data_IF_153194776229
#
_entry.id   IF_153194776229
#
_cell.length_a   1.000
_cell.length_b   1.000
_cell.length_c   1.000
_cell.angle_alpha   90.00
_cell.angle_beta   90.00
_cell.angle_gamma   90.00
#
_symmetry.space_group_name_H-M   'P 1'
#
loop_
_entity.id
_entity.type
_entity.pdbx_description
1 polymer ?
#
# COMPACT_ATOMS: atom_id res chain seq x y z
N UNK A 1 -5.72 26.82 6.36
CA UNK A 1 -5.64 25.56 5.43
C UNK A 1 -5.83 24.46 5.73
N UNK A 2 -6.19 23.90 6.84
CA UNK A 2 -6.52 23.08 7.08
C UNK A 2 -8.08 22.66 7.41
N UNK A 3 -8.75 23.82 7.62
CA UNK A 3 -10.72 24.19 7.41
C UNK A 3 -10.87 24.13 6.08
N UNK A 4 -10.20 24.42 5.25
CA UNK A 4 -10.69 25.00 3.55
C UNK A 4 -10.09 23.57 3.32
N UNK A 5 -9.47 22.51 3.62
CA UNK A 5 -9.21 20.91 2.88
C UNK A 5 -10.33 20.24 3.35
N UNK A 6 -10.51 20.18 4.87
CA UNK A 6 -11.12 19.15 5.38
C UNK A 6 -13.46 19.53 4.88
N UNK A 7 -13.40 20.77 4.36
CA UNK A 7 -14.67 21.62 3.89
C UNK A 7 -14.98 20.57 2.37
N UNK A 8 -13.87 20.56 1.61
CA UNK A 8 -13.75 20.11 0.39
C UNK A 8 -14.26 18.48 0.48
N UNK A 9 -13.72 17.84 1.28
CA UNK A 9 -13.01 16.61 1.91
C UNK A 9 -14.90 16.14 2.20
N UNK A 10 -15.44 16.58 2.67
CA UNK A 10 -16.92 16.82 3.77
C UNK A 10 -17.88 16.72 2.69
N UNK A 11 -17.61 17.57 1.33
CA UNK A 11 -18.48 17.56 0.16
C UNK A 11 -19.76 18.46 0.47
N UNK A 12 -19.80 19.59 1.65
CA UNK A 12 -20.66 20.44 2.23
C UNK A 12 -20.93 21.25 0.82
N UNK A 13 -21.15 21.21 -0.13
CA UNK A 13 -22.15 22.83 -0.67
C UNK A 13 -21.59 23.67 -1.00
N UNK A 14 -20.62 24.42 -1.16
CA UNK A 14 -19.85 25.32 -1.68
C UNK A 14 -18.76 25.41 -2.66
N UNK A 15 -19.07 25.93 -3.51
CA UNK A 15 -17.44 25.65 -4.37
C UNK A 15 -16.39 26.50 -3.85
N UNK A 16 -15.37 25.29 -3.14
CA UNK A 16 -13.86 26.11 -2.39
C UNK A 16 -12.94 25.96 -2.83
N UNK A 17 -13.45 25.91 -4.52
CA UNK A 17 -11.95 25.79 -5.44
C UNK A 17 -10.88 26.55 -5.20
N UNK A 18 -11.51 28.25 -5.39
CA UNK A 18 -10.88 29.54 -5.27
C UNK A 18 -9.99 29.24 -3.69
N UNK A 19 -10.69 29.34 -2.22
CA UNK A 19 -10.02 29.10 -1.21
C UNK A 19 -8.85 27.41 -1.12
N UNK A 20 -8.83 26.89 -2.07
CA UNK A 20 -8.23 25.53 -2.10
C UNK A 20 -7.28 25.76 -2.86
N UNK A 21 -7.24 26.54 -3.74
CA UNK A 21 -6.39 27.14 -5.21
C UNK A 21 -5.20 27.98 -3.79
N UNK A 22 -5.74 28.85 -3.27
CA UNK A 22 -5.01 30.08 -2.31
C UNK A 22 -3.95 28.63 -1.21
N UNK A 23 -4.90 27.62 -0.86
CA UNK A 23 -4.13 26.66 -0.14
C UNK A 23 -2.46 26.35 -1.53
N UNK A 24 -3.04 26.04 -2.35
CA UNK A 24 -1.83 25.83 -3.42
C UNK A 24 -0.97 26.59 -3.15
N UNK A 25 -1.38 27.34 -3.83
CA UNK A 25 0.10 29.09 -3.75
C UNK A 25 0.35 29.32 -2.43
N UNK A 26 -0.25 28.79 -1.24
CA UNK A 26 0.89 29.58 -0.43
C UNK A 26 1.74 27.58 0.19
N UNK A 27 0.98 26.64 -0.05
CA UNK A 27 2.46 25.57 -0.37
C UNK A 27 3.75 25.73 -1.42
N UNK A 28 3.14 26.38 -2.57
CA UNK A 28 4.01 26.77 -3.54
C UNK A 28 5.10 27.64 -3.29
N UNK A 29 4.57 28.69 -2.61
CA UNK A 29 5.44 29.81 -2.14
C UNK A 29 6.19 29.42 -1.12
N UNK A 30 6.06 28.49 -0.26
CA UNK A 30 6.52 28.18 1.22
C UNK A 30 7.84 26.71 0.29
N UNK A 31 7.19 26.57 -0.78
CA UNK A 31 8.38 25.68 -1.65
C UNK A 31 9.72 26.47 -2.13
N UNK A 32 9.47 27.44 -2.45
CA UNK A 32 10.26 28.24 -3.50
C UNK A 32 11.25 29.16 -2.28
N UNK A 33 10.70 29.44 -0.56
CA UNK A 33 11.35 30.05 0.18
C UNK A 33 12.48 29.02 0.71
N UNK A 34 12.25 27.55 0.74
CA UNK A 34 12.57 26.52 1.18
C UNK A 34 13.86 26.31 0.12
N UNK A 35 13.18 26.57 -1.12
CA UNK A 35 14.62 26.21 -2.44
C UNK A 35 15.56 27.50 -2.16
N UNK A 36 15.28 28.97 -2.07
CA UNK A 36 15.65 30.09 -1.90
C UNK A 36 16.59 30.07 -0.18
N UNK A 37 16.21 29.75 0.67
CA UNK A 37 17.00 29.45 1.91
C UNK A 37 18.32 28.78 1.56
N UNK A 38 17.86 27.48 1.00
CA UNK A 38 19.09 26.06 1.06
C UNK A 38 20.21 26.57 -0.25
N UNK A 39 19.48 27.57 -1.12
CA UNK A 39 20.53 28.24 -1.82
C UNK A 39 21.60 29.38 -1.66
N UNK A 40 21.02 30.02 -0.46
CA UNK A 40 21.72 30.72 0.48
C UNK A 40 22.51 30.48 1.10
N UNK A 41 23.54 29.31 0.75
CA UNK A 41 24.50 28.81 1.56
C UNK A 41 25.48 29.66 2.47
N UNK A 42 25.09 31.15 2.61
CA UNK A 42 25.80 32.33 3.04
C UNK A 42 25.47 33.47 4.06
N UNK A 43 25.70 33.09 5.43
CA UNK A 43 25.80 33.73 6.34
C UNK A 43 24.01 34.53 6.95
N UNK A 44 23.54 34.67 7.90
CA UNK A 44 23.18 35.38 8.67
C UNK A 44 22.39 34.79 9.76
N UNK A 45 22.64 34.49 11.08
CA UNK A 45 22.12 34.67 12.15
C UNK A 45 20.44 35.08 12.06
N UNK A 46 19.59 34.38 12.16
CA UNK A 46 18.65 34.99 12.43
C UNK A 46 17.87 34.33 13.35
N UNK A 47 17.42 33.99 14.18
CA UNK A 47 16.46 33.23 15.42
C UNK A 47 14.76 33.31 14.53
N UNK A 48 14.84 32.93 13.24
CA UNK A 48 13.41 32.50 13.20
C UNK A 48 13.32 31.18 13.13
N UNK A 49 12.30 30.45 14.49
CA UNK A 49 11.63 29.28 14.37
C UNK A 49 11.20 28.60 13.64
N UNK A 50 11.17 29.15 12.23
CA UNK A 50 10.05 29.02 11.61
C UNK A 50 10.99 28.54 10.56
N UNK A 51 10.21 27.03 10.46
CA UNK A 51 10.79 26.38 9.06
C UNK A 51 9.95 26.22 8.03
N UNK A 52 10.31 26.52 6.62
CA UNK A 52 9.21 26.57 5.69
C UNK A 52 8.86 24.75 5.17
N UNK A 53 8.52 24.12 5.80
CA UNK A 53 8.23 22.04 6.02
C UNK A 53 7.21 22.12 6.89
N UNK A 54 7.06 23.04 7.61
CA UNK A 54 5.83 22.58 8.72
C UNK A 54 4.44 22.64 8.08
N UNK A 55 4.27 23.66 7.43
CA UNK A 55 2.48 23.56 6.49
C UNK A 55 2.60 22.78 5.46
N UNK A 56 3.49 21.81 4.27
CA UNK A 56 3.37 20.97 3.78
C UNK A 56 2.83 19.91 4.49
N UNK A 57 4.17 19.33 5.33
CA UNK A 57 3.83 18.01 6.32
C UNK A 57 2.44 17.99 7.45
N UNK A 58 2.10 19.02 7.63
CA UNK A 58 1.10 19.34 8.67
C UNK A 58 0.11 19.01 7.88
N UNK A 59 -0.12 19.35 6.41
CA UNK A 59 -1.51 19.13 5.36
C UNK A 59 -1.35 17.80 5.21
N UNK A 60 -0.18 17.10 5.12
CA UNK A 60 0.25 15.60 4.44
C UNK A 60 -0.48 14.66 5.62
N UNK A 61 -0.08 15.24 6.70
CA UNK A 61 -0.50 14.67 7.83
C UNK A 61 -1.75 14.49 8.39
N UNK A 62 -2.49 15.70 8.09
CA UNK A 62 -4.04 15.84 8.52
C UNK A 62 -4.67 14.93 7.73
N UNK A 63 -4.16 14.91 5.82
CA UNK A 63 -5.01 14.26 5.07
C UNK A 63 -4.76 12.94 5.12
N UNK A 64 -3.89 12.42 5.39
CA UNK A 64 -3.55 11.06 5.87
C UNK A 64 -4.82 10.13 7.24
N UNK A 65 -4.45 11.47 8.30
CA UNK A 65 -5.54 10.69 9.18
C UNK A 65 -6.85 11.15 9.02
N UNK A 66 -7.54 11.92 7.88
CA UNK A 66 -8.75 11.89 7.26
C UNK A 66 -8.93 10.79 6.86
N UNK A 67 -8.36 10.20 6.09
CA UNK A 67 -8.53 9.23 4.57
C UNK A 67 -8.18 7.77 5.33
N UNK A 68 -7.57 7.82 6.37
CA UNK A 68 -7.54 6.70 7.01
C UNK A 68 -8.63 6.60 8.21
N UNK A 69 -9.27 7.47 8.17
CA UNK A 69 -11.32 7.24 9.44
C UNK A 69 -12.04 7.28 8.19
N UNK A 70 -11.70 7.20 6.78
CA UNK A 70 -12.67 7.20 6.24
C UNK A 70 -12.18 5.30 5.22
N UNK A 71 -11.03 4.89 5.74
CA UNK A 71 -10.95 3.93 5.63
C UNK A 71 -11.99 2.54 6.14
N UNK A 72 -12.83 1.26 5.70
CA UNK A 72 -13.54 0.98 7.07
C UNK A 72 -12.45 -0.23 7.41
N UNK A 73 -13.16 -0.14 8.84
CA UNK A 73 -12.41 -1.03 10.04
C UNK A 73 -12.15 -2.34 9.28
N UNK A 74 -11.39 -3.06 9.29
CA UNK A 74 -10.99 -4.54 9.12
C UNK A 74 -12.08 -5.17 10.73
N UNK A 75 -12.61 -6.02 10.77
CA UNK A 75 -13.10 -6.49 12.17
C UNK A 75 -12.26 -7.72 12.51
N UNK A 76 -10.84 -6.94 13.52
CA UNK A 76 -10.49 -7.87 14.39
C UNK A 76 -10.98 -9.33 14.91
N UNK A 77 -11.73 -10.24 14.45
CA UNK A 77 -12.23 -11.19 15.02
C UNK A 77 -11.27 -12.09 15.00
N UNK A 78 -10.50 -13.35 16.08
CA UNK A 78 -9.64 -13.84 16.27
C UNK A 78 -9.36 -15.58 15.63
N UNK A 79 -10.24 -14.94 14.26
CA UNK A 79 -10.37 -16.31 13.24
C UNK A 79 -10.68 -15.47 12.25
N UNK A 80 -9.88 -14.79 11.39
CA UNK A 80 -10.04 -13.84 10.12
C UNK A 80 -10.22 -14.86 9.12
N UNK A 81 -11.39 -15.01 8.67
CA UNK A 81 -11.79 -15.64 7.90
C UNK A 81 -11.30 -15.03 6.38
N UNK A 82 -10.51 -15.84 5.35
CA UNK A 82 -10.80 -15.72 3.84
C UNK A 82 -11.87 -15.10 3.59
N UNK A 83 -12.87 -15.22 3.57
CA UNK A 83 -14.41 -14.84 3.56
C UNK A 83 -14.22 -12.99 3.94
N UNK A 84 -14.04 -12.59 5.18
CA UNK A 84 -14.08 -11.50 5.06
C UNK A 84 -12.92 -10.31 4.77
N UNK A 85 -11.83 -11.02 4.93
CA UNK A 85 -10.74 -10.40 3.96
C UNK A 85 -11.36 -10.46 2.66
N UNK A 86 -11.70 -10.67 2.02
CA UNK A 86 -12.30 -10.80 0.39
C UNK A 86 -13.25 -9.81 0.46
N UNK A 87 -14.01 -10.03 1.85
CA UNK A 87 -15.38 -8.87 1.95
C UNK A 87 -14.72 -7.56 1.70
N UNK A 88 -13.81 -6.85 2.41
CA UNK A 88 -12.89 -6.08 3.11
C UNK A 88 -12.36 -5.49 1.90
N UNK A 89 -11.19 -6.13 1.47
CA UNK A 89 -10.80 -5.95 -0.14
C UNK A 89 -11.50 -5.70 -0.99
N UNK A 90 -13.23 -6.02 -1.08
CA UNK A 90 -14.26 -5.79 -2.13
C UNK A 90 -15.17 -4.27 -1.68
N UNK A 91 -14.83 -4.48 -0.36
CA UNK A 91 -15.20 -2.93 0.16
C UNK A 91 -13.60 -1.91 0.09
N UNK A 92 -12.74 -2.14 -0.22
CA UNK A 92 -11.68 -0.97 -0.13
C UNK A 92 -12.24 -0.57 -1.89
N UNK A 93 -11.96 -1.54 -2.89
CA UNK A 93 -12.31 -1.70 -4.38
C UNK A 93 -13.50 -0.77 -4.64
N UNK A 94 -14.87 -0.98 -4.07
CA UNK A 94 -15.74 -0.64 -4.65
C UNK A 94 -16.34 0.71 -3.24
N UNK A 95 -15.59 1.35 -3.02
CA UNK A 95 -16.58 2.82 -1.81
C UNK A 95 -14.78 3.38 -1.69
N UNK A 96 -14.06 2.82 -0.84
CA UNK A 96 -12.76 3.74 -0.78
C UNK A 96 -12.09 4.09 -1.82
N UNK A 97 -11.77 3.55 -2.66
CA UNK A 97 -11.09 4.09 -4.01
C UNK A 97 -12.10 4.80 -5.13
N UNK A 98 -12.75 4.98 -5.19
CA UNK A 98 -13.81 5.49 -5.97
C UNK A 98 -14.07 7.01 -5.30
N UNK A 99 -14.59 7.28 -3.60
CA UNK A 99 -14.33 8.09 -3.21
C UNK A 99 -13.40 9.00 -3.33
N UNK A 100 -11.68 8.24 -3.45
CA UNK A 100 -10.25 9.30 -3.93
C UNK A 100 -10.58 9.95 -4.87
N UNK A 101 -10.82 9.16 -5.96
CA UNK A 101 -10.69 9.04 -7.67
C UNK A 101 -11.80 10.53 -7.47
N UNK A 102 -13.01 10.34 -7.36
CA UNK A 102 -13.81 11.30 -7.78
C UNK A 102 -13.67 12.99 -7.15
N UNK A 103 -12.75 13.02 -5.63
CA UNK A 103 -12.05 14.18 -5.30
C UNK A 103 -10.61 14.44 -5.74
N UNK A 104 -10.02 14.08 -6.61
CA UNK A 104 -8.91 13.85 -7.50
C UNK A 104 -9.10 14.96 -8.17
N UNK A 105 -10.00 15.48 -8.86
CA UNK A 105 -10.15 16.33 -9.62
C UNK A 105 -9.80 18.38 -9.07
N UNK A 106 -11.00 18.27 -7.58
CA UNK A 106 -10.30 19.15 -6.89
C UNK A 106 -9.14 19.66 -6.80
N UNK A 107 -8.40 18.68 -5.82
CA UNK A 107 -7.33 18.50 -5.53
C UNK A 107 -6.19 18.95 -7.18
N UNK A 108 -6.32 18.33 -8.24
CA UNK A 108 -5.37 18.79 -9.26
C UNK A 108 -6.00 20.24 -9.76
N UNK A 109 -7.10 20.77 -9.56
CA UNK A 109 -7.12 21.75 -10.29
C UNK A 109 -6.76 23.29 -9.01
N UNK A 110 -6.43 22.63 -7.70
CA UNK A 110 -5.77 23.45 -7.06
C UNK A 110 -4.03 23.14 -6.73
N UNK A 111 -3.82 22.54 -7.36
CA UNK A 111 -2.14 22.45 -7.81
C UNK A 111 -1.75 21.48 -6.42
N UNK A 112 -3.06 21.16 -5.75
CA UNK A 112 -2.28 20.08 -4.51
C UNK A 112 -2.32 18.73 -4.81
N UNK A 113 -2.79 17.90 -6.23
CA UNK A 113 -2.86 16.54 -6.59
C UNK A 113 -1.69 15.70 -5.95
N UNK A 114 -0.57 16.16 -5.95
CA UNK A 114 0.63 15.66 -5.36
C UNK A 114 0.29 15.30 -3.93
N UNK A 115 0.07 16.28 -3.26
CA UNK A 115 -0.18 16.08 -1.60
C UNK A 115 -0.90 15.30 -1.58
N UNK A 116 -2.09 15.68 -2.06
CA UNK A 116 -3.50 14.76 -1.50
C UNK A 116 -3.17 13.11 -2.27
N UNK A 117 -2.59 12.89 -3.26
CA UNK A 117 -2.70 11.52 -3.60
C UNK A 117 -1.55 10.94 -3.17
N UNK A 118 -0.22 11.17 -2.39
CA UNK A 118 0.88 10.78 -1.34
C UNK A 118 0.17 10.36 -0.01
N UNK A 119 -1.30 11.28 0.30
CA UNK A 119 -1.40 11.41 1.63
C UNK A 119 -2.60 9.70 1.20
N UNK A 120 -3.15 10.00 0.18
CA UNK A 120 -4.07 8.67 -0.36
C UNK A 120 -3.29 7.23 0.30
N UNK A 121 -1.95 7.46 -0.50
CA UNK A 121 -0.98 6.27 -0.31
C UNK A 121 -0.25 5.82 0.95
N UNK A 122 0.06 6.85 1.34
CA UNK A 122 0.35 6.73 2.99
C UNK A 122 -0.45 5.83 3.78
N UNK A 123 -1.95 6.37 3.31
CA UNK A 123 -3.06 5.28 4.38
C UNK A 123 -3.26 4.10 3.79
N UNK A 124 -3.39 4.08 2.59
CA UNK A 124 -3.79 2.87 2.04
C UNK A 124 -2.62 1.54 2.60
N UNK A 125 -1.44 2.24 2.12
CA UNK A 125 -0.62 1.54 2.88
C UNK A 125 -0.17 1.03 3.87
N UNK A 126 -1.08 1.78 4.97
CA UNK A 126 -0.66 2.04 6.13
C UNK A 126 -1.44 0.76 6.67
N UNK A 127 -2.72 1.01 6.16
CA UNK A 127 -3.65 -0.22 6.53
C UNK A 127 -3.32 -1.28 5.52
N UNK A 128 -2.79 -1.41 4.62
CA UNK A 128 -2.32 -2.74 4.22
C UNK A 128 -1.29 -3.64 5.10
N UNK A 129 -0.95 -2.57 5.04
CA UNK A 129 0.30 -3.06 5.90
C UNK A 129 0.11 -3.58 7.67
N UNK A 130 -1.30 -2.81 8.03
CA UNK A 130 -2.04 -3.22 9.55
C UNK A 130 -2.61 -4.55 9.36
N UNK A 131 -3.01 -4.95 8.28
CA UNK A 131 -3.90 -6.05 7.37
C UNK A 131 -3.10 -7.23 7.55
N UNK A 132 -1.33 -6.89 6.63
CA UNK A 132 -0.76 -7.91 6.93
C UNK A 132 0.42 -8.21 7.95
N UNK A 133 1.13 -7.16 8.76
CA UNK A 133 1.78 -7.23 9.98
C UNK A 133 1.00 -7.81 11.17
N UNK A 134 -0.18 -8.14 11.19
CA UNK A 134 -0.79 -9.11 12.06
C UNK A 134 0.10 -11.06 11.57
N UNK A 135 0.84 -10.90 12.74
CA UNK A 135 1.48 -12.13 12.74
C UNK A 135 1.10 -13.45 12.53
N UNK A 136 -0.42 -13.67 12.10
CA UNK A 136 -1.10 -14.44 11.73
C UNK A 136 -1.66 -14.70 10.20
N UNK A 137 -1.15 -14.08 9.40
CA UNK A 137 -1.37 -14.04 8.00
C UNK A 137 -1.01 -15.13 7.50
N UNK A 138 -1.89 -15.75 7.18
CA UNK A 138 -2.09 -17.29 6.23
C UNK A 138 -1.29 -17.03 4.95
N UNK A 139 -0.50 -17.83 4.22
CA UNK A 139 0.02 -17.71 2.68
C UNK A 139 -1.46 -17.49 1.90
N UNK A 140 -2.57 -17.94 1.68
CA UNK A 140 -3.70 -17.82 1.37
C UNK A 140 -3.85 -16.33 1.53
N UNK A 141 -4.00 -15.75 2.51
CA UNK A 141 -4.78 -14.55 2.76
C UNK A 141 -3.49 -13.17 2.37
N UNK A 142 -1.88 -13.79 2.27
CA UNK A 142 -1.18 -12.67 1.64
C UNK A 142 -1.61 -12.69 -0.13
N UNK A 143 -1.50 -13.83 -0.17
CA UNK A 143 -2.25 -13.94 -2.02
C UNK A 143 -3.25 -13.41 -2.59
N UNK A 144 -4.34 -13.43 -1.83
CA UNK A 144 -5.35 -12.52 -1.60
C UNK A 144 -5.28 -10.80 -1.93
N UNK A 145 -4.33 -10.42 -0.58
CA UNK A 145 -4.24 -9.11 -1.27
C UNK A 145 -3.14 -9.14 -2.35
N UNK A 146 -2.37 -9.99 -2.67
CA UNK A 146 -1.04 -9.63 -3.78
C UNK A 146 -2.29 -9.67 -5.27
N UNK A 147 -3.10 -11.05 -5.05
CA UNK A 147 -3.98 -10.89 -6.43
C UNK A 147 -4.95 -9.47 -6.69
N UNK A 148 -5.48 -9.02 -5.44
CA UNK A 148 -5.94 -7.81 -5.65
C UNK A 148 -5.75 -6.84 -6.30
N UNK A 149 -4.23 -6.58 -5.33
CA UNK A 149 -3.69 -6.21 -6.12
C UNK A 149 -2.80 -5.66 -7.48
N UNK A 150 -2.79 -6.65 -7.64
CA UNK A 150 -2.52 -6.75 -9.08
C UNK A 150 -3.64 -6.59 -9.71
N UNK A 151 -4.76 -7.22 -9.88
CA UNK A 151 -6.13 -6.98 -10.56
C UNK A 151 -6.40 -5.41 -10.37
N UNK A 152 -5.88 -4.79 -9.95
CA UNK A 152 -6.24 -3.27 -9.55
C UNK A 152 -5.03 -2.16 -10.43
N UNK A 153 -4.05 -2.96 -10.32
CA UNK A 153 -3.25 -2.33 -11.25
C UNK A 153 -3.25 -2.66 -12.63
N UNK A 154 -3.51 -3.89 -12.95
CA UNK A 154 -4.22 -4.45 -14.59
C UNK A 154 -5.61 -3.45 -14.74
N UNK A 155 -6.32 -3.29 -14.02
CA UNK A 155 -7.44 -2.51 -14.33
C UNK A 155 -7.11 -0.86 -14.24
N UNK A 156 -6.57 -0.33 -13.63
CA UNK A 156 -5.74 0.89 -14.21
C UNK A 156 -4.67 1.07 -15.25
N UNK A 157 -4.35 0.30 -15.19
CA UNK A 157 -3.43 0.48 -16.32
C UNK A 157 -3.95 0.33 -17.59
N UNK A 158 -5.47 -1.01 -17.98
CA UNK A 158 -5.43 -1.56 -19.22
C UNK A 158 -6.57 -0.48 -19.54
N UNK A 159 -7.18 0.23 -19.16
CA UNK A 159 -8.07 1.32 -19.61
C UNK A 159 -7.08 2.70 -20.28
N UNK A 160 -6.04 2.68 -19.77
CA UNK A 160 -5.00 4.11 -20.32
C UNK A 160 -4.37 3.85 -21.99
N UNK A 161 -4.96 4.74 -22.94
CA UNK A 161 -4.23 4.54 -23.72
C UNK A 161 -2.51 3.96 -23.90
N UNK A 162 -2.45 3.45 -24.75
CA UNK A 162 -0.81 2.35 -24.82
C UNK A 162 0.44 3.49 -25.16
N UNK A 163 -0.36 4.96 -25.48
CA UNK A 163 0.66 6.07 -25.56
C UNK A 163 1.21 6.69 -24.88
N UNK A 164 0.92 6.75 -23.15
CA UNK A 164 1.89 7.44 -22.02
C UNK A 164 2.84 7.06 -22.14
N UNK A 165 4.40 7.48 -21.59
CA UNK A 165 5.65 7.44 -21.39
C UNK A 165 5.55 6.89 -19.90
N UNK A 166 5.70 5.49 -19.73
CA UNK A 166 5.80 4.98 -18.09
C UNK A 166 6.86 5.41 -17.19
N UNK A 167 6.87 6.90 -17.36
CA UNK A 167 7.54 7.82 -16.94
C UNK A 167 6.69 9.01 -15.82
N UNK A 168 5.18 9.07 -16.30
CA UNK A 168 3.64 9.21 -16.26
C UNK A 168 3.17 8.47 -15.85
N UNK A 169 3.17 7.26 -14.71
CA UNK A 169 2.37 6.65 -13.80
C UNK A 169 1.60 7.80 -13.14
N UNK A 170 0.07 7.56 -13.09
CA UNK A 170 -0.71 8.28 -12.04
C UNK A 170 -0.25 7.55 -10.97
N UNK A 171 -0.31 8.76 -9.73
CA UNK A 171 -0.18 8.49 -8.93
C UNK A 171 -0.99 7.45 -7.92
N UNK A 172 -1.54 6.91 -8.72
CA UNK A 172 -2.33 6.10 -8.15
C UNK A 172 -1.67 4.64 -8.57
N UNK A 173 -1.71 4.48 -9.83
CA UNK A 173 -0.40 3.11 -10.00
C UNK A 173 0.45 3.06 -9.28
N UNK A 174 1.80 4.12 -9.15
CA UNK A 174 2.33 4.23 -8.71
C UNK A 174 2.55 3.15 -7.00
N UNK A 175 1.02 3.73 -6.46
CA UNK A 175 1.22 2.59 -5.17
C UNK A 175 0.54 1.72 -5.08
N UNK A 176 -0.11 1.43 -6.18
CA UNK A 176 -0.72 0.11 -6.66
C UNK A 176 0.86 -0.73 -6.45
N UNK A 177 1.50 -0.04 -7.11
CA UNK A 177 2.69 -0.88 -7.57
C UNK A 177 3.40 -1.03 -5.83
N UNK A 178 3.38 -0.20 -4.92
CA UNK A 178 4.44 -0.42 -3.98
C UNK A 178 3.28 -1.14 -3.00
N UNK A 179 2.26 -1.15 -3.18
CA UNK A 179 1.51 -2.16 -2.14
C UNK A 179 2.24 -3.81 -2.99
N UNK A 180 1.73 -3.88 -4.00
CA UNK A 180 2.28 -5.40 -4.76
C UNK A 180 3.08 -5.73 -4.48
N UNK A 181 4.05 -4.75 -4.26
CA UNK A 181 5.89 -5.26 -4.08
C UNK A 181 5.50 -5.63 -2.35
N UNK A 182 5.22 -4.96 -1.22
CA UNK A 182 5.47 -5.06 -0.43
C UNK A 182 4.67 -6.59 0.08
N UNK A 183 3.50 -6.58 -0.29
CA UNK A 183 2.69 -7.46 -0.04
C UNK A 183 2.99 -9.47 -0.37
N UNK A 184 4.23 -8.93 -1.60
CA UNK A 184 5.12 -10.04 -1.92
C UNK A 184 6.33 -10.55 -1.35
N UNK A 185 6.74 -9.08 -0.48
CA UNK A 185 7.70 -9.58 0.58
C UNK A 185 7.15 -10.25 1.26
N UNK A 186 5.46 -9.68 2.28
CA UNK A 186 5.18 -11.01 2.81
C UNK A 186 5.00 -12.44 2.54
N UNK A 187 4.04 -12.46 1.84
CA UNK A 187 4.18 -13.84 0.95
C UNK A 187 5.26 -15.02 1.11
N UNK A 188 6.66 -14.29 0.44
CA UNK A 188 7.50 -15.00 0.44
C UNK A 188 8.09 -15.43 1.74
N UNK A 189 7.81 -14.50 2.98
CA UNK A 189 8.40 -14.69 3.72
C UNK A 189 7.44 -15.41 4.77
N UNK A 190 6.11 -15.47 4.33
CA UNK A 190 5.22 -16.84 5.00
C UNK A 190 5.39 -18.25 4.39
N UNK A 191 5.61 -18.33 3.40
CA UNK A 191 5.47 -19.05 2.55
C UNK A 191 7.15 -20.11 2.92
N UNK A 192 8.15 -18.99 3.34
CA UNK A 192 9.63 -19.63 3.99
C UNK A 192 9.26 -20.47 5.04
N UNK A 193 8.47 -19.51 5.76
CA UNK A 193 8.11 -19.53 7.53
C UNK A 193 7.48 -21.02 7.72
N UNK A 194 6.44 -21.21 6.61
CA UNK A 194 5.41 -21.93 6.80
C UNK A 194 6.08 -23.63 6.01
N UNK A 195 6.83 -23.51 4.80
CA UNK A 195 7.92 -24.80 4.79
C UNK A 195 8.60 -25.11 5.76
N UNK A 196 9.42 -23.98 6.62
CA UNK A 196 10.32 -24.19 7.45
C UNK A 196 9.78 -25.10 8.83
N UNK A 197 8.77 -24.71 9.03
CA UNK A 197 7.63 -25.39 10.30
C UNK A 197 7.58 -26.73 9.65
N UNK A 198 6.59 -26.93 8.15
CA UNK A 198 6.40 -28.25 7.79
C UNK A 198 7.88 -29.30 7.53
N UNK A 199 8.81 -28.87 7.50
CA UNK A 199 10.37 -29.58 7.20
C UNK A 199 10.83 -30.05 8.94
N UNK A 200 10.35 -28.98 9.68
CA UNK A 200 10.91 -29.51 11.56
C UNK A 200 9.92 -30.70 11.58
N UNK A 201 8.97 -30.15 11.60
CA UNK A 201 7.19 -31.31 11.89
C UNK A 201 7.67 -32.51 11.30
N UNK A 202 8.45 -33.05 9.97
CA UNK A 202 8.79 -34.11 9.32
C UNK A 202 9.92 -35.00 9.60
N UNK A 203 10.80 -33.70 10.34
CA UNK A 203 12.18 -34.70 11.23
C UNK A 203 11.91 -35.07 12.31
N UNK A 204 11.03 -33.79 13.33
CA UNK A 204 10.57 -34.19 14.48
C UNK A 204 10.36 -36.03 14.68
N UNK A 205 11.82 -36.30 15.96
CA UNK A 205 11.50 -37.65 16.49
C UNK A 205 10.33 -38.15 16.98
N UNK A 206 9.94 -38.78 16.41
CA UNK A 206 8.26 -39.77 16.94
C UNK A 206 7.14 -39.19 16.31
N UNK A 207 7.18 -38.83 15.13
CA UNK A 207 5.88 -38.12 13.88
C UNK A 207 5.69 -39.95 13.14
N UNK A 208 4.89 -39.77 12.79
CA UNK A 208 4.69 -41.46 11.90
C UNK A 208 4.68 -40.70 10.13
N UNK A 209 5.45 -41.40 9.21
CA UNK A 209 6.26 -42.00 8.01
C UNK A 209 5.26 -40.82 7.30
N UNK A 210 4.28 -40.64 7.42
CA UNK A 210 3.71 -39.74 6.44
C UNK A 210 4.34 -38.38 6.95
N UNK A 211 4.60 -37.52 6.92
CA UNK A 211 5.37 -36.77 7.23
C UNK A 211 5.83 -35.89 5.78
N UNK A 212 6.81 -36.54 5.10
CA UNK A 212 7.39 -36.29 3.68
C UNK A 212 6.17 -36.31 2.82
N UNK A 213 5.23 -36.78 2.98
CA UNK A 213 4.06 -36.50 1.87
C UNK A 213 3.44 -34.91 2.11
N UNK A 214 3.33 -34.79 3.91
CA UNK A 214 3.01 -33.10 3.62
C UNK A 214 3.78 -32.11 3.32
N UNK A 215 5.14 -31.98 3.13
CA UNK A 215 6.03 -31.46 2.72
C UNK A 215 5.86 -31.13 1.37
N UNK A 216 6.23 -32.67 0.52
CA UNK A 216 5.44 -31.85 -1.10
C UNK A 216 4.47 -31.49 -1.29
N UNK A 217 2.97 -32.01 -0.39
CA UNK A 217 2.13 -31.22 -0.55
C UNK A 217 1.60 -29.71 -0.39
N UNK A 218 2.39 -29.07 0.98
CA UNK A 218 2.41 -28.14 0.96
C UNK A 218 3.03 -26.83 0.02
N UNK A 219 4.58 -28.04 -0.49
CA UNK A 219 4.99 -26.82 -1.49
C UNK A 219 4.33 -26.80 -2.90
N UNK A 220 3.76 -28.07 -3.36
CA UNK A 220 2.66 -28.18 -4.15
C UNK A 220 1.94 -27.01 -4.14
N UNK A 221 1.06 -26.94 -3.43
CA UNK A 221 -0.66 -26.01 -2.98
C UNK A 221 -0.57 -24.74 -3.14
N UNK A 222 0.99 -24.44 -2.61
CA UNK A 222 1.68 -22.50 -2.94
C UNK A 222 2.59 -22.49 -4.25
N UNK A 223 2.71 -23.69 -5.00
CA UNK A 223 3.37 -23.38 -6.29
C UNK A 223 1.92 -22.48 -6.91
N UNK A 224 1.05 -23.96 -7.26
CA UNK A 224 -0.07 -24.08 -7.89
C UNK A 224 -0.93 -22.48 -7.74
N UNK A 225 -0.87 -22.23 -6.49
CA UNK A 225 -1.10 -21.10 -6.02
C UNK A 225 -1.26 -19.76 -6.52
N UNK A 226 0.05 -19.83 -6.00
CA UNK A 226 0.77 -18.62 -6.81
C UNK A 226 1.02 -18.39 -8.13
N UNK A 227 1.04 -19.57 -8.89
CA UNK A 227 1.03 -20.00 -10.37
C UNK A 227 -0.41 -19.37 -10.94
N UNK A 228 -1.20 -19.29 -10.22
CA UNK A 228 -3.19 -19.15 -10.74
C UNK A 228 -3.34 -17.51 -10.59
N UNK A 229 -2.41 -16.96 -9.54
CA UNK A 229 -2.18 -15.50 -10.44
C UNK A 229 -1.07 -14.90 -11.18
N UNK A 230 0.25 -15.18 -10.75
CA UNK A 230 1.29 -15.16 -11.79
C UNK A 230 2.20 -16.35 -12.09
N UNK A 231 2.80 -16.58 -13.22
CA UNK A 231 3.99 -17.52 -13.58
C UNK A 231 5.35 -16.31 -12.54
N UNK A 232 5.34 -15.14 -12.86
CA UNK A 232 6.60 -14.97 -12.08
C UNK A 232 6.64 -15.18 -10.25
N UNK A 233 5.22 -14.69 -9.86
CA UNK A 233 5.06 -14.94 -8.58
C UNK A 233 5.27 -16.54 -7.80
N UNK A 234 5.08 -17.34 -9.32
CA UNK A 234 5.23 -18.75 -8.71
C UNK A 234 6.61 -19.18 -8.87
N UNK A 235 7.69 -18.74 -9.43
CA UNK A 235 8.89 -18.80 -9.85
C UNK A 235 9.57 -18.14 -8.19
N UNK A 236 9.09 -17.16 -7.56
CA UNK A 236 9.70 -16.25 -6.43
C UNK A 236 9.04 -17.34 -5.31
N UNK A 237 8.24 -18.01 -5.15
CA UNK A 237 7.33 -18.69 -4.12
C UNK A 237 8.57 -19.99 -4.17
N UNK A 238 8.64 -20.88 -4.85
CA UNK A 238 9.52 -22.22 -5.70
C UNK A 238 10.89 -21.67 -5.13
N UNK A 239 11.36 -20.53 -5.84
CA UNK A 239 12.71 -20.79 -4.99
C UNK A 239 13.33 -20.20 -3.48
N UNK A 240 12.20 -19.37 -2.85
CA UNK A 240 12.15 -19.35 -1.81
C UNK A 240 11.81 -20.79 -0.62
N UNK A 241 11.34 -21.18 -1.36
CA UNK A 241 10.70 -22.42 -0.76
C UNK A 241 12.02 -23.59 -0.92
N UNK A 242 12.54 -23.64 -2.00
CA UNK A 242 13.67 -24.57 -2.29
C UNK A 242 14.87 -23.91 -1.73
N UNK A 243 15.18 -22.62 -1.29
CA UNK A 243 16.04 -21.97 -0.35
C UNK A 243 16.08 -22.52 1.02
N UNK A 244 14.98 -22.47 1.42
CA UNK A 244 14.95 -22.93 3.16
C UNK A 244 15.18 -25.01 2.83
N UNK A 245 14.31 -25.41 1.94
CA UNK A 245 14.66 -26.88 2.19
C UNK A 245 16.04 -27.16 2.16
N UNK A 246 16.72 -26.45 1.36
CA UNK A 246 18.56 -26.78 0.84
C UNK A 246 19.51 -25.80 2.78
N UNK A 247 18.60 -24.76 3.19
CA UNK A 247 18.88 -24.69 4.55
C UNK A 247 18.84 -25.54 5.50
N UNK A 248 17.95 -25.95 5.55
CA UNK A 248 17.04 -27.19 6.61
C UNK A 248 18.31 -28.50 6.38
N UNK A 249 18.29 -28.78 5.35
CA UNK A 249 19.59 -29.84 4.80
C UNK A 249 20.84 -29.94 5.10
N UNK A 250 21.35 -28.37 5.65
CA UNK A 250 22.76 -27.98 5.60
C UNK A 250 23.50 -27.84 7.21
#
# INVERSE_FOLDING_TARGET
MWTVVGEVLSGSGRMLLEPLQSVGESLKWEKQKEAEWLGSGQETESVSTWSPNFWRKDLEEKLIQYMTAQIPPFGSSSNTDETALKQHLSQLEMTFLPSLEHRSGFFKEAGLLVTYTRSCHASLSSHLSTLTDTNHFSFSQCLLVYEWGVKMYKSETCLRPRQTPQHNLSLGVQCLVWIILKTEENLLAVARKEVGKALKEAFDLGKPPCADAAVIQILTEKMEAAWRVSESLSEKVEAVCLEECLRFLE
#
